data_IF_654828764093
#
_entry.id   IF_654828764093
#
_cell.length_a   1.000
_cell.length_b   1.000
_cell.length_c   1.000
_cell.angle_alpha   90.00
_cell.angle_beta   90.00
_cell.angle_gamma   90.00
#
_symmetry.space_group_name_H-M   'P 1'
#
loop_
_entity.id
_entity.type
_entity.pdbx_description
1 polymer ?
#
# COMPACT_ATOMS: atom_id res chain seq x y z
N UNK A 1 -43.92 -37.92 19.25
CA UNK A 1 -43.98 -37.39 20.55
C UNK A 1 -42.48 -37.73 21.32
N UNK A 2 -41.35 -37.43 20.74
CA UNK A 2 -39.84 -37.47 21.77
C UNK A 2 -39.75 -36.79 22.56
N UNK A 3 -39.53 -37.28 23.53
CA UNK A 3 -38.44 -36.85 24.81
C UNK A 3 -37.68 -35.60 25.19
N UNK A 4 -37.86 -34.54 25.97
CA UNK A 4 -37.04 -33.63 26.00
C UNK A 4 -36.16 -33.73 27.18
N UNK A 5 -35.43 -34.16 27.70
CA UNK A 5 -34.24 -34.60 28.30
C UNK A 5 -33.37 -32.45 28.73
N UNK A 6 -33.30 -32.09 29.78
CA UNK A 6 -33.05 -30.39 30.51
C UNK A 6 -31.46 -31.11 30.85
N UNK A 7 -30.25 -31.31 30.59
CA UNK A 7 -29.29 -31.00 31.22
C UNK A 7 -28.89 -29.40 31.18
N UNK A 8 -28.98 -28.50 32.09
CA UNK A 8 -28.31 -27.34 32.56
C UNK A 8 -26.83 -27.76 33.30
N UNK A 9 -25.75 -26.62 32.53
CA UNK A 9 -24.11 -26.65 32.89
C UNK A 9 -24.20 -25.18 32.59
N UNK A 10 -23.83 -24.79 34.04
CA UNK A 10 -23.63 -23.12 34.04
C UNK A 10 -21.90 -23.57 33.57
N UNK A 11 -21.51 -22.86 32.84
CA UNK A 11 -19.74 -22.47 33.06
C UNK A 11 -19.71 -20.73 32.65
N UNK A 12 -18.83 -20.32 33.79
CA UNK A 12 -18.38 -19.04 33.50
C UNK A 12 -17.32 -18.73 32.86
N UNK A 13 -17.09 -17.52 32.28
CA UNK A 13 -15.92 -16.75 32.04
C UNK A 13 -15.41 -16.78 30.77
N UNK A 14 -15.38 -15.38 29.73
CA UNK A 14 -14.70 -15.08 28.93
C UNK A 14 -13.81 -15.86 27.99
N UNK A 15 -14.38 -16.34 26.84
CA UNK A 15 -13.58 -16.53 25.68
C UNK A 15 -14.06 -16.21 24.48
N UNK A 16 -14.69 -14.85 24.00
CA UNK A 16 -14.85 -14.23 22.39
C UNK A 16 -13.38 -14.28 22.22
N UNK A 17 -13.04 -15.36 21.41
CA UNK A 17 -12.53 -15.88 20.32
C UNK A 17 -13.30 -15.25 19.29
N UNK A 18 -13.38 -14.00 18.84
CA UNK A 18 -14.11 -13.04 17.68
C UNK A 18 -12.77 -13.78 16.38
N UNK A 19 -12.83 -15.15 15.74
CA UNK A 19 -12.85 -15.10 14.62
C UNK A 19 -13.66 -14.56 13.43
N UNK A 20 -13.50 -13.15 13.23
CA UNK A 20 -13.73 -12.09 12.31
C UNK A 20 -12.99 -12.54 11.05
N UNK A 21 -14.07 -12.99 10.51
CA UNK A 21 -13.60 -13.54 8.64
C UNK A 21 -12.35 -12.32 8.31
N UNK A 22 -11.09 -13.10 8.17
CA UNK A 22 -10.28 -11.94 7.59
C UNK A 22 -10.60 -11.60 6.08
N UNK A 23 -10.77 -10.64 5.50
CA UNK A 23 -10.74 -9.80 4.49
C UNK A 23 -9.42 -9.44 4.45
N UNK A 24 -8.33 -10.61 4.15
CA UNK A 24 -6.91 -10.58 3.96
C UNK A 24 -6.29 -9.21 3.58
N UNK A 25 -5.82 -8.16 4.24
CA UNK A 25 -4.62 -7.77 3.53
C UNK A 25 -3.73 -8.67 2.34
N UNK A 26 -3.68 -8.19 1.52
CA UNK A 26 -2.78 -8.83 0.52
C UNK A 26 -1.46 -8.19 0.74
N UNK A 27 -0.50 -9.32 1.21
CA UNK A 27 0.74 -8.70 1.17
C UNK A 27 1.40 -8.50 0.04
N UNK A 28 2.46 -7.39 0.17
CA UNK A 28 2.82 -7.25 -1.28
C UNK A 28 3.87 -7.73 -2.05
N UNK A 29 3.90 -9.38 -1.93
CA UNK A 29 5.25 -9.99 -2.37
C UNK A 29 5.55 -9.86 -3.76
N UNK A 30 4.82 -9.59 -4.53
CA UNK A 30 5.37 -8.78 -5.80
C UNK A 30 6.06 -7.68 -5.83
N UNK A 31 5.83 -7.33 -5.44
CA UNK A 31 6.59 -5.80 -5.06
C UNK A 31 7.77 -5.93 -4.49
N UNK A 32 8.28 -6.80 -3.51
CA UNK A 32 9.03 -7.28 -2.94
C UNK A 32 9.55 -8.12 -3.40
N UNK A 33 9.34 -8.75 -4.49
CA UNK A 33 10.10 -9.70 -5.29
C UNK A 33 10.55 -8.58 -6.53
N UNK A 34 9.82 -7.40 -7.47
CA UNK A 34 10.34 -6.60 -8.13
C UNK A 34 11.72 -6.01 -7.21
N UNK A 35 11.55 -5.36 -6.21
CA UNK A 35 12.67 -4.58 -5.82
C UNK A 35 13.89 -5.59 -5.50
N UNK A 36 13.75 -6.95 -4.36
CA UNK A 36 14.85 -7.33 -4.78
C UNK A 36 16.05 -8.22 -5.32
N UNK A 37 14.83 -8.56 -6.46
CA UNK A 37 15.43 -9.09 -7.84
C UNK A 37 16.55 -7.66 -8.31
N UNK A 38 15.62 -6.45 -8.33
CA UNK A 38 16.54 -5.50 -8.50
C UNK A 38 17.73 -5.49 -7.84
N UNK A 39 17.68 -5.55 -6.66
CA UNK A 39 18.83 -5.36 -5.71
C UNK A 39 19.84 -6.68 -6.18
N UNK A 40 19.97 -7.89 -6.83
CA UNK A 40 20.55 -8.74 -6.67
C UNK A 40 21.73 -8.27 -8.07
N UNK A 41 20.89 -7.04 -8.87
CA UNK A 41 22.10 -6.47 -10.24
C UNK A 41 22.51 -5.94 -9.64
N UNK A 42 21.86 -4.83 -8.81
CA UNK A 42 22.38 -3.82 -8.42
C UNK A 42 22.61 -3.80 -6.71
N UNK A 43 22.99 -4.35 -5.90
CA UNK A 43 23.23 -3.98 -5.02
C UNK A 43 23.64 -3.27 -3.70
N UNK A 44 23.95 -2.33 -4.25
CA UNK A 44 24.44 -0.94 -3.84
C UNK A 44 23.46 0.18 -4.32
N UNK A 45 22.63 0.08 -4.76
CA UNK A 45 21.86 1.12 -5.39
C UNK A 45 20.59 1.02 -4.91
N UNK A 46 20.03 1.70 -3.85
CA UNK A 46 18.58 1.56 -3.00
C UNK A 46 17.48 1.77 -4.14
N UNK A 47 16.46 0.66 -3.79
CA UNK A 47 15.28 1.00 -5.03
C UNK A 47 14.46 2.17 -4.44
N UNK A 48 13.81 2.85 -5.42
CA UNK A 48 13.19 4.09 -5.24
C UNK A 48 11.45 3.80 -4.94
N UNK A 49 10.79 3.94 -3.88
CA UNK A 49 9.52 3.69 -3.88
C UNK A 49 8.68 4.83 -3.28
N UNK A 50 8.84 6.13 -4.07
CA UNK A 50 8.44 7.39 -4.05
C UNK A 50 6.64 6.88 -4.63
N UNK A 51 5.82 7.27 -3.53
CA UNK A 51 4.60 7.77 -4.01
C UNK A 51 4.07 9.00 -2.92
N UNK A 52 2.68 9.24 -3.34
CA UNK A 52 1.61 10.22 -2.94
C UNK A 52 0.56 10.23 -3.06
N UNK A 53 -0.89 10.73 -2.20
CA UNK A 53 -1.70 10.26 -2.37
C UNK A 53 -2.37 11.71 -3.12
N UNK A 54 -3.31 11.54 -3.50
CA UNK A 54 -4.08 13.13 -3.63
C UNK A 54 -4.61 13.64 -2.36
N UNK A 55 -4.59 14.96 -1.96
CA UNK A 55 -5.00 15.61 -0.62
C UNK A 55 -6.18 15.83 -0.54
N UNK A 56 -7.05 15.04 -0.08
CA UNK A 56 -8.51 15.03 -0.20
C UNK A 56 -9.39 15.11 1.43
N UNK A 57 -10.34 15.59 1.42
CA UNK A 57 -11.04 15.90 2.72
C UNK A 57 -10.92 14.20 3.51
N UNK A 58 -11.77 13.51 2.95
CA UNK A 58 -11.45 12.11 3.70
C UNK A 58 -10.80 11.46 3.88
N UNK A 59 -9.45 11.54 3.13
CA UNK A 59 -8.31 10.75 3.15
C UNK A 59 -7.54 11.48 4.68
N UNK A 60 -7.76 12.93 4.51
CA UNK A 60 -7.57 13.47 5.82
C UNK A 60 -8.09 13.13 7.00
N UNK A 61 -9.55 12.79 7.02
CA UNK A 61 -10.27 12.59 8.30
C UNK A 61 -9.89 10.83 8.23
N UNK A 62 -9.51 10.52 7.58
CA UNK A 62 -9.32 8.66 7.96
C UNK A 62 -7.75 8.39 8.59
N UNK A 63 -6.76 9.38 7.66
CA UNK A 63 -5.33 9.20 8.25
C UNK A 63 -4.75 10.01 9.71
N UNK A 64 -6.06 11.26 9.54
CA UNK A 64 -5.58 11.64 11.24
C UNK A 64 -6.07 10.50 11.95
N UNK A 65 -7.42 10.08 11.98
CA UNK A 65 -8.42 9.13 13.04
C UNK A 65 -7.09 7.63 12.91
N UNK A 66 -6.38 7.17 11.71
CA UNK A 66 -6.14 5.83 11.82
C UNK A 66 -4.16 6.12 12.80
N UNK A 67 -3.64 7.34 12.36
CA UNK A 67 -2.18 7.49 12.91
C UNK A 67 -2.54 8.00 14.31
N UNK A 68 -3.26 9.01 14.83
CA UNK A 68 -3.82 8.95 16.07
C UNK A 68 -4.19 7.92 16.84
N UNK A 69 -5.11 6.53 16.13
CA UNK A 69 -5.02 5.13 16.89
C UNK A 69 -3.63 4.43 17.04
N UNK A 70 -3.35 4.60 15.91
CA UNK A 70 -1.94 3.57 15.84
C UNK A 70 -0.97 4.04 16.89
N UNK A 71 -0.62 5.17 17.15
CA UNK A 71 0.43 5.76 17.81
C UNK A 71 -0.49 5.86 19.69
N UNK A 72 -1.53 5.05 19.69
CA UNK A 72 -2.00 4.88 20.72
C UNK A 72 -1.68 3.68 21.02
N UNK A 73 -1.42 2.63 20.33
CA UNK A 73 -0.98 1.50 20.79
C UNK A 73 0.12 1.33 21.34
N UNK A 74 0.63 0.14 22.22
CA UNK A 74 1.55 -0.23 22.88
C UNK A 74 2.79 -0.62 21.81
N UNK A 75 3.89 0.05 21.57
CA UNK A 75 4.73 -0.45 20.38
C UNK A 75 4.83 -1.65 19.87
N UNK A 76 5.29 -2.63 21.74
CA UNK A 76 5.32 -3.76 20.85
C UNK A 76 4.03 -4.81 21.04
N UNK A 77 2.77 -4.20 20.94
CA UNK A 77 1.70 -5.05 20.78
C UNK A 77 1.99 -5.62 19.52
N UNK A 78 0.87 -6.54 19.03
CA UNK A 78 0.32 -7.56 17.79
C UNK A 78 0.22 -6.12 17.05
N UNK A 79 -0.91 -5.33 17.40
CA UNK A 79 -1.59 -4.90 16.99
C UNK A 79 -0.75 -3.53 16.12
N UNK A 80 0.27 -2.67 16.74
CA UNK A 80 1.32 -1.51 16.61
C UNK A 80 1.98 -2.80 15.57
N UNK A 81 2.20 -3.89 15.23
CA UNK A 81 3.38 -4.31 14.65
C UNK A 81 2.49 -4.78 13.32
N UNK A 82 0.94 -5.59 13.58
CA UNK A 82 0.31 -6.07 12.30
C UNK A 82 -0.43 -4.44 11.39
N UNK A 83 -0.03 -3.52 11.72
CA UNK A 83 -0.68 -1.94 11.29
C UNK A 83 0.16 -1.20 10.83
N UNK A 84 1.53 -1.37 11.16
CA UNK A 84 2.47 -0.14 10.71
C UNK A 84 2.87 -0.18 9.30
N UNK A 85 2.31 -0.66 8.35
CA UNK A 85 1.94 -0.72 7.12
C UNK A 85 0.97 0.07 6.53
N UNK A 86 -0.53 0.00 7.28
CA UNK A 86 -1.16 0.49 7.11
C UNK A 86 -1.43 2.09 6.28
N UNK A 87 -2.36 2.13 5.16
CA UNK A 87 -2.00 3.50 4.05
C UNK A 87 -2.35 4.55 4.84
N UNK A 88 -3.08 4.40 6.20
CA UNK A 88 -3.30 5.52 6.91
C UNK A 88 -2.31 6.08 7.86
N UNK A 89 -1.03 5.16 7.98
CA UNK A 89 -0.17 5.16 9.35
C UNK A 89 0.72 5.83 8.64
N UNK A 90 1.04 7.16 8.44
CA UNK A 90 2.19 7.94 7.93
C UNK A 90 3.47 7.65 8.03
N UNK A 91 3.78 7.56 10.01
CA UNK A 91 4.39 7.97 11.12
C UNK A 91 5.63 6.79 10.55
N UNK A 92 5.16 5.85 10.13
CA UNK A 92 6.37 4.35 9.52
C UNK A 92 6.76 4.66 8.09
N UNK A 93 6.89 5.38 7.53
CA UNK A 93 7.11 6.14 6.08
C UNK A 93 8.07 6.88 6.15
N UNK A 94 8.73 6.62 5.30
CA UNK A 94 9.95 8.09 5.23
C UNK A 94 9.61 8.98 4.08
N UNK A 95 9.89 10.33 4.74
CA UNK A 95 9.60 12.16 3.60
C UNK A 95 10.64 11.75 3.17
N UNK A 96 10.30 11.88 1.52
CA UNK A 96 11.53 11.69 0.66
C UNK A 96 12.48 13.24 1.08
N UNK A 97 11.64 14.09 1.15
CA UNK A 97 12.59 15.50 1.20
C UNK A 97 13.52 15.46 2.30
N UNK A 98 13.40 14.86 3.60
CA UNK A 98 14.13 15.02 4.63
C UNK A 98 14.34 13.34 4.60
N UNK A 99 14.67 12.76 4.53
CA UNK A 99 15.25 11.19 4.71
C UNK A 99 15.18 10.61 6.20
N UNK A 100 13.91 11.24 6.51
CA UNK A 100 13.86 10.73 7.82
C UNK A 100 11.71 10.35 8.07
N UNK A 101 11.86 9.29 9.02
CA UNK A 101 10.01 9.21 8.93
C UNK A 101 9.43 10.47 9.34
N UNK A 102 7.78 10.50 8.81
CA UNK A 102 7.27 11.54 9.13
C UNK A 102 7.15 11.32 10.83
N UNK A 103 6.93 12.67 11.35
CA UNK A 103 6.75 13.46 12.75
C UNK A 103 5.06 12.50 12.82
N UNK A 104 4.41 13.24 11.81
CA UNK A 104 2.71 13.02 11.84
C UNK A 104 2.20 13.15 10.70
N UNK A 105 0.67 12.68 10.81
CA UNK A 105 -0.04 12.40 9.30
C UNK A 105 0.04 14.21 8.78
N UNK A 106 -0.01 15.58 9.24
CA UNK A 106 -0.10 16.87 8.76
C UNK A 106 0.94 16.55 8.26
N UNK A 107 2.13 16.15 8.61
CA UNK A 107 3.52 16.60 7.96
C UNK A 107 3.47 15.73 6.39
N UNK A 108 2.97 14.45 6.43
CA UNK A 108 2.66 13.55 5.42
C UNK A 108 1.67 14.56 4.54
N UNK A 109 0.28 15.12 4.53
CA UNK A 109 -0.75 14.72 3.99
C UNK A 109 -0.40 16.05 3.48
N UNK A 110 -0.07 17.35 4.12
CA UNK A 110 0.70 18.70 3.20
C UNK A 110 -0.56 18.95 2.74
N UNK A 111 -0.55 20.39 2.03
CA UNK A 111 -0.81 20.08 0.69
C UNK A 111 0.74 20.39 -0.28
N UNK A 112 1.44 19.54 -1.20
CA UNK A 112 2.19 19.83 -2.35
C UNK A 112 1.33 19.90 -3.00
N UNK A 113 0.92 21.97 -3.95
CA UNK A 113 0.71 21.92 -5.23
C UNK A 113 1.24 21.67 -6.35
N UNK A 114 0.80 20.94 -7.37
CA UNK A 114 1.20 20.11 -8.41
C UNK A 114 -0.20 20.40 -9.75
N UNK A 115 -0.28 20.56 -10.71
CA UNK A 115 -0.72 21.65 -11.93
C UNK A 115 -1.96 21.16 -10.91
N UNK A 116 -2.56 22.44 -10.57
CA UNK A 116 -4.03 22.40 -10.00
C UNK A 116 -4.67 22.28 -9.00
N UNK A 117 -3.70 20.61 -8.44
CA UNK A 117 -3.94 19.33 -7.55
C UNK A 117 -3.39 19.90 -5.92
N UNK A 118 -3.69 19.49 -5.14
CA UNK A 118 -3.08 19.27 -3.91
C UNK A 118 -2.95 17.33 -3.46
N UNK A 119 -1.51 17.18 -3.53
CA UNK A 119 -0.71 16.19 -3.04
C UNK A 119 -0.41 16.33 -2.06
N UNK A 120 -0.47 14.91 -1.31
CA UNK A 120 0.80 14.72 -0.44
C UNK A 120 2.20 15.02 -0.34
N UNK A 121 2.93 15.23 0.61
CA UNK A 121 4.46 14.95 0.15
C UNK A 121 4.54 13.47 -0.01
N UNK A 122 6.01 13.52 -0.96
CA UNK A 122 6.72 12.29 -1.21
C UNK A 122 7.13 11.12 -0.54
N UNK A 123 6.38 9.93 -0.22
CA UNK A 123 7.00 9.05 0.84
C UNK A 123 7.49 8.01 0.07
N UNK A 124 8.69 7.07 1.04
CA UNK A 124 9.34 6.15 0.81
C UNK A 124 8.88 5.54 1.68
N UNK A 125 8.77 4.00 1.78
CA UNK A 125 8.57 2.83 2.12
C UNK A 125 9.94 2.52 3.14
N UNK A 126 9.91 2.69 4.74
CA UNK A 126 10.74 2.54 5.30
C UNK A 126 11.59 0.89 5.11
N UNK A 127 12.19 0.43 4.24
CA UNK A 127 12.73 -0.90 3.77
C UNK A 127 13.72 -1.28 5.15
N UNK A 128 14.47 -0.13 5.71
CA UNK A 128 15.22 -0.69 6.95
C UNK A 128 14.43 -0.97 8.06
N UNK A 129 12.88 -0.99 8.10
CA UNK A 129 12.65 -1.33 9.93
C UNK A 129 11.50 -2.54 9.35
N UNK A 130 11.97 -3.27 10.19
CA UNK A 130 11.67 -4.81 9.87
C UNK A 130 9.95 -4.96 10.39
N UNK A 131 9.82 -4.43 11.24
CA UNK A 131 8.07 -4.27 11.12
C UNK A 131 7.75 -3.85 10.75
N UNK A 132 7.95 -2.32 9.62
CA UNK A 132 7.05 -2.46 8.48
C UNK A 132 7.41 -3.12 7.43
N UNK A 133 8.27 -3.69 6.84
CA UNK A 133 8.65 -4.40 5.64
C UNK A 133 8.29 -5.61 6.29
N UNK A 134 8.57 -6.44 7.28
CA UNK A 134 7.70 -7.45 7.69
C UNK A 134 5.66 -7.54 7.45
N UNK A 135 5.31 -6.34 7.75
CA UNK A 135 3.99 -6.14 7.96
C UNK A 135 3.48 -5.91 6.18
N UNK A 136 4.20 -4.87 5.36
CA UNK A 136 4.17 -4.62 3.90
C UNK A 136 4.06 -6.39 3.07
N UNK A 137 5.08 -6.75 3.40
CA UNK A 137 5.26 -7.93 2.04
C UNK A 137 5.16 -9.32 2.87
N UNK A 138 5.00 -9.54 4.41
CA UNK A 138 5.14 -10.31 5.11
C UNK A 138 5.93 -11.57 4.99
N UNK A 139 6.82 -10.57 4.85
CA UNK A 139 8.65 -11.69 4.60
C UNK A 139 9.38 -10.20 4.89
N UNK A 140 10.82 -10.44 5.05
CA UNK A 140 12.41 -9.04 5.56
C UNK A 140 13.16 -9.70 4.46
N UNK A 141 14.14 -8.91 3.61
CA UNK A 141 15.14 -8.90 3.13
C UNK A 141 15.78 -8.41 4.09
N UNK A 142 16.46 -9.58 4.66
CA UNK A 142 17.78 -9.08 5.00
C UNK A 142 19.21 -8.28 5.09
N UNK A 143 19.43 -8.21 3.62
CA UNK A 143 20.31 -6.65 3.38
C UNK A 143 19.56 -5.09 3.88
N UNK A 144 18.47 -5.38 3.69
CA UNK A 144 17.98 -4.29 4.20
C UNK A 144 17.73 -3.94 5.53
N UNK A 145 17.76 -4.63 6.53
CA UNK A 145 17.24 -4.51 8.11
C UNK A 145 18.74 -5.41 9.16
N UNK A 146 19.84 -5.64 8.38
CA UNK A 146 20.33 -6.33 9.05
C UNK A 146 22.18 -5.86 8.57
N UNK A 147 22.75 -4.80 9.22
CA UNK A 147 23.74 -4.01 8.60
C UNK A 147 25.43 -4.93 8.86
N UNK A 148 25.07 -6.10 9.29
CA UNK A 148 26.35 -7.09 9.23
C UNK A 148 25.95 -7.96 8.08
N UNK A 149 25.28 -7.68 6.85
CA UNK A 149 24.88 -8.75 6.12
C UNK A 149 25.91 -8.63 4.85
N UNK A 150 26.77 -9.79 4.43
CA UNK A 150 27.84 -9.62 3.66
C UNK A 150 26.88 -9.79 1.94
N UNK A 151 26.32 -8.90 1.28
CA UNK A 151 26.23 -9.05 -0.45
C UNK A 151 27.10 -9.92 -1.35
N UNK A 152 27.30 -10.79 -1.40
CA UNK A 152 28.37 -11.64 -2.09
C UNK A 152 27.99 -11.74 -3.50
N UNK A 153 26.82 -11.02 -3.98
CA UNK A 153 26.49 -11.02 -5.25
C UNK A 153 27.49 -10.08 -6.39
N UNK A 154 28.25 -10.58 -7.30
CA UNK A 154 29.00 -9.32 -8.31
C UNK A 154 27.99 -8.53 -8.54
N UNK A 155 28.51 -7.23 -8.58
CA UNK A 155 27.47 -5.85 -9.26
C UNK A 155 28.22 -5.98 -10.31
N UNK A 156 26.76 -5.83 -11.55
CA UNK A 156 26.51 -5.18 -12.56
C UNK A 156 26.55 -3.82 -13.25
N UNK A 157 27.49 -3.50 -13.70
CA UNK A 157 27.59 -2.05 -14.46
C UNK A 157 26.05 -1.65 -15.23
N UNK A 158 25.00 -0.92 -15.53
CA UNK A 158 23.90 -0.45 -16.36
C UNK A 158 23.89 -0.95 -17.78
N UNK A 159 25.04 -0.64 -18.28
CA UNK A 159 25.90 -1.20 -19.70
C UNK A 159 26.07 -2.22 -20.00
N UNK A 160 25.75 -2.78 -19.10
CA UNK A 160 26.10 -4.96 -19.35
C UNK A 160 24.45 -5.54 -18.89
N UNK A 161 23.72 -4.52 -18.94
CA UNK A 161 22.00 -5.24 -19.23
C UNK A 161 21.77 -4.75 -20.27
N UNK A 162 20.63 -4.92 -20.89
CA UNK A 162 19.66 -4.79 -22.02
C UNK A 162 18.16 -5.49 -21.67
N UNK A 163 17.23 -4.86 -20.66
CA UNK A 163 16.08 -5.18 -20.50
C UNK A 163 15.27 -5.27 -22.31
N UNK A 164 15.23 -6.75 -22.41
CA UNK A 164 13.98 -6.98 -23.40
C UNK A 164 12.86 -7.15 -23.35
N UNK A 165 11.70 -6.29 -23.57
CA UNK A 165 10.26 -6.38 -23.27
C UNK A 165 9.10 -6.17 -24.44
N UNK A 166 8.39 -6.42 -24.63
CA UNK A 166 6.98 -6.48 -25.35
C UNK A 166 6.06 -5.47 -25.17
N UNK A 167 6.30 -4.75 -23.88
CA UNK A 167 5.56 -3.38 -23.66
C UNK A 167 4.35 -4.17 -22.64
N UNK A 168 3.91 -4.77 -22.20
CA UNK A 168 2.89 -5.42 -21.95
C UNK A 168 2.83 -5.55 -20.33
N UNK A 169 4.13 -4.96 -19.67
CA UNK A 169 3.89 -5.09 -18.53
C UNK A 169 3.42 -4.40 -17.68
N UNK A 170 2.60 -4.70 -16.85
CA UNK A 170 1.90 -3.86 -15.88
C UNK A 170 2.69 -4.34 -14.20
N UNK A 171 1.90 -3.67 -12.98
CA UNK A 171 2.19 -4.05 -11.77
C UNK A 171 3.32 -4.17 -11.39
N UNK A 172 3.61 -5.03 -10.13
CA UNK A 172 5.51 -4.93 -10.13
C UNK A 172 6.10 -5.10 -10.94
N UNK A 173 5.87 -5.37 -12.61
CA UNK A 173 6.72 -5.64 -13.77
C UNK A 173 7.09 -3.95 -13.88
N UNK A 174 5.65 -3.17 -13.69
CA UNK A 174 6.27 -1.57 -14.44
C UNK A 174 7.66 -0.85 -13.11
N UNK A 175 7.10 -1.55 -11.77
CA UNK A 175 8.29 -1.24 -10.92
C UNK A 175 9.54 -1.28 -11.50
N UNK A 176 9.94 -2.86 -11.63
CA UNK A 176 10.90 -3.21 -12.37
C UNK A 176 11.34 -2.73 -13.36
N UNK A 177 10.42 -2.68 -14.45
CA UNK A 177 11.48 -1.81 -15.58
C UNK A 177 11.86 -0.61 -14.93
N UNK A 178 10.95 0.27 -14.30
CA UNK A 178 11.19 1.71 -13.71
C UNK A 178 12.61 1.76 -12.88
N UNK A 179 12.83 0.81 -11.95
CA UNK A 179 14.04 0.78 -11.25
C UNK A 179 15.49 0.19 -11.97
N UNK A 180 15.12 -0.12 -12.80
CA UNK A 180 16.01 -1.04 -14.22
C UNK A 180 16.93 0.24 -15.31
N UNK A 181 15.61 1.00 -15.08
CA UNK A 181 16.02 2.08 -16.53
C UNK A 181 16.34 3.68 -15.49
N UNK A 182 14.97 4.09 -15.33
CA UNK A 182 15.20 5.45 -14.20
C UNK A 182 15.83 5.48 -12.77
N UNK A 183 16.28 4.09 -12.08
CA UNK A 183 17.26 4.35 -10.80
C UNK A 183 18.65 4.10 -11.38
N UNK A 184 18.59 2.84 -12.16
CA UNK A 184 19.88 2.26 -12.78
C UNK A 184 20.37 2.53 -13.93
N UNK A 185 19.73 3.12 -14.89
CA UNK A 185 20.00 3.33 -16.02
C UNK A 185 20.45 2.46 -16.99
N UNK A 186 19.82 1.52 -16.70
CA UNK A 186 20.13 0.13 -17.77
C UNK A 186 18.97 0.44 -19.11
N UNK A 187 19.60 0.33 -20.35
CA UNK A 187 19.16 0.24 -21.36
C UNK A 187 18.21 -0.80 -22.09
N UNK A 188 16.83 -0.31 -22.60
CA UNK A 188 16.11 -1.10 -23.36
C UNK A 188 16.13 -1.42 -24.50
N UNK A 189 15.27 -2.65 -24.76
CA UNK A 189 14.42 -3.14 -25.88
C UNK A 189 13.28 -3.44 -26.19
N UNK A 190 12.76 -2.33 -27.16
CA UNK A 190 11.20 -2.94 -26.67
C UNK A 190 10.71 -3.39 -28.28
N UNK A 191 9.23 -4.21 -28.21
CA UNK A 191 9.42 -4.70 -29.41
C UNK A 191 7.61 -4.94 -29.61
N UNK A 192 7.39 -5.07 -30.70
CA UNK A 192 5.47 -5.21 -30.23
C UNK A 192 4.53 -3.77 -30.52
N UNK A 193 3.54 -3.48 -29.97
CA UNK A 193 2.68 -2.47 -30.07
C UNK A 193 2.30 -2.72 -32.27
N UNK A 194 1.92 -1.15 -31.91
CA UNK A 194 1.10 -0.78 -33.61
C UNK A 194 2.54 -0.62 -34.52
N UNK A 195 2.52 -1.01 -35.53
CA UNK A 195 3.68 -1.29 -36.92
C UNK A 195 3.82 0.34 -37.06
N UNK A 196 4.10 0.95 -36.66
CA UNK A 196 4.35 2.58 -37.12
C UNK A 196 5.69 2.78 -36.30
N UNK A 197 6.63 3.96 -37.18
CA UNK A 197 7.99 4.22 -36.57
C UNK A 197 7.64 4.89 -35.34
N UNK A 198 8.88 5.04 -34.40
CA UNK A 198 8.88 5.86 -32.98
C UNK A 198 9.43 5.22 -32.11
N UNK A 199 9.37 5.95 -31.28
CA UNK A 199 9.76 5.21 -29.21
C UNK A 199 8.61 4.23 -29.14
N UNK A 200 8.33 3.32 -28.87
CA UNK A 200 7.90 2.49 -27.76
C UNK A 200 8.16 2.49 -26.74
N UNK A 201 6.52 2.54 -25.64
CA UNK A 201 6.86 2.09 -24.30
C UNK A 201 7.20 0.72 -24.20
N UNK A 202 8.08 0.71 -22.65
CA UNK A 202 8.88 -0.23 -22.11
C UNK A 202 7.88 -0.62 -21.25
N UNK A 203 6.93 0.13 -20.78
CA UNK A 203 5.85 -0.50 -19.89
C UNK A 203 4.52 0.09 -20.23
N UNK A 204 3.69 -0.44 -20.53
CA UNK A 204 1.94 0.32 -20.92
C UNK A 204 0.98 -0.24 -19.80
N UNK A 205 1.21 -1.13 -18.93
CA UNK A 205 0.31 -1.44 -17.80
C UNK A 205 -0.02 0.35 -16.39
N UNK A 206 -0.48 -0.37 -15.87
CA UNK A 206 -0.57 0.60 -14.21
C UNK A 206 1.30 0.13 -13.70
N UNK A 207 1.70 1.72 -13.33
CA UNK A 207 2.75 1.75 -12.36
C UNK A 207 1.58 1.66 -10.66
N UNK A 208 2.36 0.61 -10.23
CA UNK A 208 1.06 0.26 -9.23
C UNK A 208 2.09 -0.82 -7.84
N UNK A 209 2.18 -0.19 -7.08
CA UNK A 209 2.41 -1.12 -5.97
C UNK A 209 1.84 -2.17 -5.40
N UNK A 210 0.81 -1.16 -4.53
CA UNK A 210 -0.87 -1.62 -3.75
C UNK A 210 -1.82 -1.17 -4.29
N UNK A 211 -2.62 -2.53 -4.17
CA UNK A 211 -4.08 -2.41 -4.94
C UNK A 211 -5.16 -1.87 -4.26
N UNK A 212 -5.17 -1.01 -3.77
CA UNK A 212 -6.20 -0.32 -2.79
C UNK A 212 -7.93 -0.55 -3.46
N UNK A 213 -8.68 -1.91 -2.53
CA UNK A 213 -9.79 -1.73 -3.45
C UNK A 213 -10.83 -0.47 -2.85
N UNK A 214 -12.24 -0.65 -3.54
CA UNK A 214 -13.47 -0.07 -2.79
C UNK A 214 -13.80 -0.85 -1.65
N UNK A 215 -13.68 -1.81 -1.61
CA UNK A 215 -13.98 -3.01 -0.58
C UNK A 215 -13.08 -2.97 0.83
N UNK A 216 -11.87 -2.55 0.25
CA UNK A 216 -10.78 -2.13 1.12
C UNK A 216 -11.48 -0.52 2.25
N UNK A 217 -11.46 -0.01 1.15
CA UNK A 217 -11.64 1.64 1.62
C UNK A 217 -13.02 1.31 2.62
N UNK A 218 -14.34 0.88 1.98
CA UNK A 218 -15.38 0.26 3.06
C UNK A 218 -15.08 -0.25 4.51
N UNK A 219 -14.57 -1.25 4.35
CA UNK A 219 -13.45 -1.98 5.42
C UNK A 219 -12.90 -0.67 6.82
N UNK A 220 -11.90 -0.11 6.18
CA UNK A 220 -11.15 0.91 6.93
C UNK A 220 -12.10 1.73 7.41
N UNK A 221 -13.54 2.45 6.53
CA UNK A 221 -14.24 3.33 7.17
C UNK A 221 -15.05 2.31 8.44
N UNK A 222 -15.72 1.75 7.71
CA UNK A 222 -15.91 0.73 9.00
C UNK A 222 -14.92 0.58 10.43
N UNK A 223 -13.74 -0.01 10.13
CA UNK A 223 -12.51 0.43 10.83
C UNK A 223 -12.69 1.37 11.81
N UNK A 224 -13.22 2.89 11.69
CA UNK A 224 -13.10 4.05 12.22
C UNK A 224 -13.90 3.71 13.83
N UNK A 225 -15.23 2.66 13.79
CA UNK A 225 -16.13 2.41 14.98
C UNK A 225 -15.39 1.07 15.53
N UNK A 226 -14.97 0.25 14.32
CA UNK A 226 -14.43 -1.17 15.69
C UNK A 226 -13.26 -1.52 15.80
N UNK A 227 -12.46 -0.41 15.33
CA UNK A 227 -10.89 -0.39 15.00
C UNK A 227 -9.91 0.57 16.45
N UNK A 228 -10.46 2.13 15.72
CA UNK A 228 -9.93 2.87 16.11
C UNK A 228 -11.01 4.07 17.62
N UNK A 229 -12.11 2.98 17.39
CA UNK A 229 -13.46 3.98 18.19
C UNK A 229 -13.36 5.24 18.29
N UNK A 230 -13.08 5.58 16.98
CA UNK A 230 -13.68 7.28 16.34
C UNK A 230 -15.08 7.63 15.93
N UNK A 231 -16.04 7.38 16.11
CA UNK A 231 -17.19 7.84 15.61
C UNK A 231 -17.47 9.16 15.16
N UNK A 232 -16.61 10.25 15.68
CA UNK A 232 -16.61 11.25 15.01
C UNK A 232 -16.08 11.45 13.92
N UNK A 233 -14.89 11.14 13.34
CA UNK A 233 -14.36 10.62 12.31
C UNK A 233 -15.58 9.75 11.38
N UNK A 234 -16.02 8.90 11.88
CA UNK A 234 -17.12 7.28 11.04
C UNK A 234 -18.43 9.01 10.41
N UNK A 235 -18.48 9.20 11.38
CA UNK A 235 -20.19 10.52 10.93
C UNK A 235 -19.66 11.27 9.97
N UNK A 236 -18.58 12.35 9.80
CA UNK A 236 -17.80 12.59 8.66
C UNK A 236 -17.69 12.30 7.15
N UNK A 237 -17.75 11.15 7.16
CA UNK A 237 -17.86 9.95 5.69
C UNK A 237 -18.83 9.90 4.98
N UNK A 238 -18.81 9.29 3.94
CA UNK A 238 -20.44 9.35 2.87
C UNK A 238 -20.73 8.20 3.73
N UNK A 239 -22.20 7.86 4.28
CA UNK A 239 -22.68 6.82 4.28
C UNK A 239 -22.40 5.79 3.00
N UNK A 240 -22.41 4.57 3.13
CA UNK A 240 -21.82 3.43 2.77
C UNK A 240 -23.62 2.74 1.77
N UNK A 241 -24.52 3.51 2.59
CA UNK A 241 -26.03 2.59 2.57
C UNK A 241 -26.34 3.36 0.98
N UNK A 242 -25.79 4.42 0.90
CA UNK A 242 -26.00 4.93 -0.52
C UNK A 242 -25.36 4.45 -2.02
N UNK A 243 -27.14 3.81 -2.48
CA UNK A 243 -27.08 2.62 -3.23
C UNK A 243 -26.72 3.44 -4.72
N UNK A 244 -26.18 5.15 -4.84
CA UNK A 244 -25.69 5.99 -6.05
C UNK A 244 -24.64 5.58 -6.45
N UNK A 245 -23.76 4.91 -5.69
CA UNK A 245 -22.67 4.38 -6.30
C UNK A 245 -22.08 3.34 -6.01
N UNK A 246 -21.76 2.12 -7.04
CA UNK A 246 -21.19 0.95 -7.08
C UNK A 246 -20.10 1.01 -7.52
N UNK A 247 -18.91 0.37 -6.61
CA UNK A 247 -17.71 0.09 -7.51
C UNK A 247 -17.80 -1.77 -7.96
N UNK A 248 -18.12 -2.21 -8.77
CA UNK A 248 -19.00 -3.11 -8.85
C UNK A 248 -17.60 -4.32 -9.59
N UNK A 249 -16.50 -4.90 -9.34
CA UNK A 249 -15.71 -5.79 -9.44
C UNK A 249 -15.03 -6.41 -10.87
N UNK A 250 -14.89 -5.56 -12.00
CA UNK A 250 -14.79 -6.28 -13.27
C UNK A 250 -14.51 -4.96 -14.11
N UNK A 251 -13.14 -4.31 -14.43
CA UNK A 251 -12.82 -3.38 -15.41
C UNK A 251 -13.60 -2.09 -15.09
N UNK A 252 -12.91 -1.29 -14.24
CA UNK A 252 -13.35 -0.06 -14.73
C UNK A 252 -14.16 0.37 -15.24
N UNK A 253 -15.31 0.28 -14.40
CA UNK A 253 -16.67 1.19 -14.69
C UNK A 253 -17.59 1.55 -13.46
N UNK A 254 -17.01 2.98 -13.49
CA UNK A 254 -17.77 4.56 -12.91
C UNK A 254 -19.44 4.60 -13.27
N UNK A 255 -20.55 4.25 -12.89
CA UNK A 255 -21.54 4.98 -12.63
C UNK A 255 -21.73 5.76 -12.10
N UNK A 256 -22.16 7.23 -12.25
CA UNK A 256 -22.12 8.44 -11.75
C UNK A 256 -24.16 8.58 -11.51
N UNK A 257 -24.81 8.34 -10.93
CA UNK A 257 -26.39 7.98 -11.08
C UNK A 257 -26.35 10.02 -10.77
N UNK A 258 -26.32 10.87 -11.75
CA UNK A 258 -27.19 12.31 -11.52
C UNK A 258 -28.60 12.22 -11.52
N UNK A 259 -28.95 12.73 -10.54
CA UNK A 259 -30.28 13.06 -10.07
C UNK A 259 -30.71 14.05 -10.93
N UNK A 260 -32.09 14.24 -10.84
CA UNK A 260 -32.99 15.17 -11.81
C UNK A 260 -32.52 16.44 -11.18
N UNK A 261 -31.97 17.82 -12.10
CA UNK A 261 -31.83 18.96 -11.66
C UNK A 261 -33.06 19.49 -11.51
N UNK A 262 -33.39 20.03 -10.32
CA UNK A 262 -34.75 20.72 -10.29
C UNK A 262 -34.00 22.11 -10.68
#
# INVERSE_FOLDING_TARGET
MSSDGRISLKSSGNEVASHGKRVGRRKLRLVLLAMTTFQQFFPTIPPYTGSRIRSHQFADILGTAYTEWWQSLDPDSFGSQDSAALEWVAVKRINAATGRNFASWSEYFGPILDRNDKFSQTQLYNLSDKVFDYDMFGWTYEPWVNLSYVVTNGSWTPDEIVLFTDGLCSSACALFVELMTEVAGVRTITVGGRPEHGAMRTASGNRGAAVYTSNRLDYEINNLITLANNAAAFDQLPSREDTGMFTKYRRSTFAIKCGPTT
#
